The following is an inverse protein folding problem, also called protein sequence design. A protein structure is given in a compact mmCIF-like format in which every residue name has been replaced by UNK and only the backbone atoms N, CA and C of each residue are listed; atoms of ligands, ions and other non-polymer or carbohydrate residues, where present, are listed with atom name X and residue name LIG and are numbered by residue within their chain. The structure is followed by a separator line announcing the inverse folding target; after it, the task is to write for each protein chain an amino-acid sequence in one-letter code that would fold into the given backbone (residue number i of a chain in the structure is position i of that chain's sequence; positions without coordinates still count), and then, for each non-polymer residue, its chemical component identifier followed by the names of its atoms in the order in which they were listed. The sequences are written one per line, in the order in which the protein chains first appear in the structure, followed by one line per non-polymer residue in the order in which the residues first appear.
data_IF_950134834776
#
_entry.id   IF_950134834776
#
_cell.length_a   1.000
_cell.length_b   1.000
_cell.length_c   1.000
_cell.angle_alpha   90.00
_cell.angle_beta   90.00
_cell.angle_gamma   90.00
#
_symmetry.space_group_name_H-M   'P 1'
#
loop_
_entity.id
_entity.type
_entity.pdbx_description
1 polymer ?
#
# COMPACT_ATOMS: atom_id res chain seq x y z
N UNK A 1 -3.50 -51.46 -40.05
CA UNK A 1 -4.80 -50.93 -39.59
C UNK A 1 -4.18 -50.66 -37.71
N UNK A 2 -3.92 -49.85 -37.41
CA UNK A 2 -3.80 -49.46 -35.66
C UNK A 2 -5.23 -50.14 -35.15
N UNK A 3 -4.91 -50.86 -34.21
CA UNK A 3 -5.46 -51.32 -33.22
C UNK A 3 -6.01 -50.11 -32.56
N UNK A 4 -7.31 -49.51 -32.08
CA UNK A 4 -8.13 -49.21 -31.25
C UNK A 4 -7.89 -49.30 -29.89
N UNK A 5 -7.14 -49.32 -29.10
CA UNK A 5 -6.95 -49.65 -27.45
C UNK A 5 -8.34 -49.16 -27.37
N UNK A 6 -9.25 -50.02 -27.06
CA UNK A 6 -10.61 -49.14 -25.49
C UNK A 6 -10.31 -49.02 -24.63
N UNK A 7 -9.78 -47.78 -23.81
CA UNK A 7 -9.35 -47.77 -22.69
C UNK A 7 -10.52 -48.23 -21.70
N UNK A 8 -10.26 -48.92 -20.52
CA UNK A 8 -11.38 -49.43 -19.64
C UNK A 8 -12.26 -48.49 -18.78
N UNK A 9 -13.50 -48.33 -18.64
CA UNK A 9 -14.57 -47.54 -18.15
C UNK A 9 -13.62 -46.55 -16.88
N UNK A 10 -13.29 -47.32 -16.16
CA UNK A 10 -12.76 -46.57 -15.02
C UNK A 10 -11.60 -45.96 -15.39
N UNK A 11 -10.45 -46.48 -16.36
CA UNK A 11 -9.58 -45.40 -16.10
C UNK A 11 -10.39 -44.11 -17.24
N UNK A 12 -11.06 -44.06 -17.56
CA UNK A 12 -11.95 -43.13 -18.46
C UNK A 12 -12.50 -41.82 -17.28
N UNK A 13 -13.15 -42.55 -16.53
CA UNK A 13 -13.80 -41.89 -15.44
C UNK A 13 -12.90 -41.26 -14.43
N UNK A 14 -11.80 -42.08 -13.71
CA UNK A 14 -10.67 -41.48 -13.21
C UNK A 14 -9.73 -40.57 -14.26
N UNK A 15 -9.76 -40.61 -15.38
CA UNK A 15 -9.05 -39.44 -16.20
C UNK A 15 -10.13 -37.58 -15.72
N UNK A 16 -11.37 -38.24 -16.12
CA UNK A 16 -12.06 -37.08 -16.12
C UNK A 16 -12.04 -36.09 -14.82
N UNK A 17 -12.79 -37.32 -13.81
CA UNK A 17 -12.33 -36.68 -12.08
C UNK A 17 -10.93 -36.01 -11.83
N UNK A 18 -9.99 -36.70 -12.37
CA UNK A 18 -8.08 -35.83 -12.35
C UNK A 18 -8.38 -34.24 -12.83
N UNK A 19 -9.42 -34.19 -14.28
CA UNK A 19 -9.05 -33.05 -14.78
C UNK A 19 -9.87 -31.88 -14.55
N UNK A 20 -11.28 -32.37 -14.21
CA UNK A 20 -12.48 -31.53 -12.95
C UNK A 20 -11.40 -31.36 -11.79
N UNK A 21 -11.15 -31.90 -11.04
CA UNK A 21 -10.27 -31.52 -9.57
C UNK A 21 -9.01 -30.57 -10.43
N UNK A 22 -8.19 -30.54 -11.61
CA UNK A 22 -7.36 -29.71 -12.05
C UNK A 22 -7.54 -28.22 -12.39
N UNK A 23 -8.99 -28.26 -12.94
CA UNK A 23 -9.41 -27.35 -13.51
C UNK A 23 -10.01 -26.26 -12.05
N UNK A 24 -10.56 -26.85 -11.28
CA UNK A 24 -10.86 -26.63 -10.14
C UNK A 24 -10.17 -25.50 -8.99
N UNK A 25 -8.73 -26.31 -8.89
CA UNK A 25 -7.90 -25.68 -8.20
C UNK A 25 -7.27 -24.45 -9.20
N UNK A 26 -7.38 -24.59 -10.12
CA UNK A 26 -6.71 -23.34 -11.34
C UNK A 26 -7.41 -22.08 -11.20
N UNK A 27 -9.01 -22.42 -10.94
CA UNK A 27 -10.05 -21.40 -10.52
C UNK A 27 -9.79 -20.86 -9.43
N UNK A 28 -9.42 -21.57 -8.28
CA UNK A 28 -9.51 -21.44 -7.52
C UNK A 28 -8.18 -20.27 -7.10
N UNK A 29 -7.28 -20.55 -7.37
CA UNK A 29 -5.93 -19.98 -7.45
C UNK A 29 -6.02 -18.79 -8.09
N UNK A 30 -7.04 -18.56 -9.44
CA UNK A 30 -6.89 -17.25 -10.49
C UNK A 30 -7.76 -16.50 -9.35
N UNK A 31 -9.02 -17.04 -8.66
CA UNK A 31 -9.69 -16.14 -7.90
C UNK A 31 -9.40 -15.95 -6.46
N UNK A 32 -8.09 -16.32 -5.85
CA UNK A 32 -7.41 -15.77 -5.05
C UNK A 32 -6.62 -14.85 -5.05
N UNK A 33 -5.94 -14.59 -6.43
CA UNK A 33 -5.15 -13.76 -6.86
C UNK A 33 -5.85 -12.50 -7.64
N UNK A 34 -6.99 -12.79 -7.71
CA UNK A 34 -7.89 -11.29 -8.15
C UNK A 34 -8.55 -10.90 -6.76
N UNK A 35 -8.91 -11.32 -5.66
CA UNK A 35 -9.46 -10.83 -4.61
C UNK A 35 -8.05 -10.12 -3.51
N UNK A 36 -6.96 -10.30 -3.86
CA UNK A 36 -5.76 -9.98 -3.44
C UNK A 36 -5.11 -8.59 -4.36
N UNK A 37 -5.66 -9.00 -5.21
CA UNK A 37 -4.97 -7.38 -6.27
C UNK A 37 -6.35 -6.40 -5.97
N UNK A 38 -7.82 -7.00 -5.86
CA UNK A 38 -8.71 -6.02 -5.34
C UNK A 38 -8.53 -5.02 -3.92
N UNK A 39 -8.12 -5.71 -2.61
CA UNK A 39 -8.16 -5.73 -1.93
C UNK A 39 -6.61 -4.49 -1.74
N UNK A 40 -5.60 -4.84 -2.39
CA UNK A 40 -4.39 -4.13 -2.76
C UNK A 40 -4.74 -2.42 -2.99
N UNK A 41 -5.75 -3.03 -4.63
CA UNK A 41 -6.11 -1.35 -4.55
C UNK A 41 -7.01 -0.58 -4.26
N UNK A 42 -7.83 -1.53 -3.11
CA UNK A 42 -8.87 -0.49 -1.94
C UNK A 42 -8.09 0.40 -1.28
N UNK A 43 -7.13 -0.59 -0.44
CA UNK A 43 -6.13 -0.11 0.57
C UNK A 43 -5.56 1.00 -0.29
N UNK A 44 -4.76 0.97 -1.33
CA UNK A 44 -4.18 2.07 -1.61
C UNK A 44 -5.06 3.32 -2.38
N UNK A 45 -6.08 3.22 -2.73
CA UNK A 45 -7.13 4.36 -2.86
C UNK A 45 -7.73 4.84 -1.67
N UNK A 46 -7.84 4.12 -0.71
CA UNK A 46 -8.21 4.75 0.48
C UNK A 46 -7.06 5.65 1.06
N UNK A 47 -5.70 5.03 0.96
CA UNK A 47 -4.68 6.00 1.51
C UNK A 47 -4.17 7.00 0.72
N UNK A 48 -4.20 7.14 -0.17
CA UNK A 48 -4.55 8.13 -1.07
C UNK A 48 -5.73 9.48 -1.19
N UNK A 49 -6.61 8.66 -1.04
CA UNK A 49 -7.97 9.52 -0.22
C UNK A 49 -7.58 10.49 0.90
N UNK A 50 -7.37 9.70 2.28
CA UNK A 50 -7.20 10.42 3.25
C UNK A 50 -5.79 10.92 3.35
N UNK A 51 -5.02 10.78 2.54
CA UNK A 51 -3.68 12.23 1.90
C UNK A 51 -4.05 13.32 1.20
N UNK A 52 -4.78 13.48 0.17
CA UNK A 52 -5.37 14.21 -0.78
C UNK A 52 -6.29 14.97 0.61
N UNK A 53 -7.18 14.65 1.09
CA UNK A 53 -8.14 14.59 2.36
C UNK A 53 -7.37 16.04 3.00
N UNK A 54 -6.35 15.34 3.85
CA UNK A 54 -5.27 15.91 5.12
C UNK A 54 -4.13 16.99 4.15
N UNK A 55 -3.87 16.68 3.06
CA UNK A 55 -3.14 17.89 2.67
C UNK A 55 -3.85 18.97 2.05
N UNK A 56 -5.35 18.54 1.95
CA UNK A 56 -6.27 20.23 1.71
C UNK A 56 -6.56 20.68 2.93
N UNK A 57 -6.46 20.02 4.13
CA UNK A 57 -7.15 21.10 5.19
C UNK A 57 -6.03 21.01 6.17
N UNK A 58 -5.06 21.11 5.90
CA UNK A 58 -3.84 21.67 6.29
C UNK A 58 -3.19 22.69 6.61
N UNK A 59 -3.32 23.30 8.31
CA UNK A 59 -2.95 24.71 8.23
C UNK A 59 -2.16 25.59 7.91
N UNK A 60 -2.17 26.44 6.91
CA UNK A 60 -1.48 27.22 6.66
C UNK A 60 -1.60 28.87 7.36
N UNK A 61 -0.58 28.99 7.58
CA UNK A 61 -0.26 30.56 8.22
C UNK A 61 0.48 31.76 7.12
N UNK A 62 1.03 31.00 5.59
CA UNK A 62 1.44 32.30 4.72
C UNK A 62 2.60 32.44 4.53
N UNK A 63 3.06 31.70 5.39
CA UNK A 63 4.75 31.29 5.72
C UNK A 63 5.10 30.29 4.80
N UNK A 64 5.80 29.82 3.94
CA UNK A 64 6.38 29.32 2.83
C UNK A 64 6.79 27.65 3.84
N UNK A 65 8.00 27.50 4.80
CA UNK A 65 8.43 27.01 5.33
C UNK A 65 7.33 26.27 6.42
N UNK A 66 6.60 26.99 6.71
CA UNK A 66 5.40 26.25 7.64
C UNK A 66 4.47 25.70 6.39
N UNK A 67 3.74 26.47 5.65
CA UNK A 67 3.07 25.66 4.42
C UNK A 67 4.19 24.09 3.70
N UNK A 68 4.74 23.84 3.82
CA UNK A 68 5.66 23.25 3.04
C UNK A 68 5.72 21.99 4.20
N UNK A 69 6.06 22.31 5.66
CA UNK A 69 6.05 21.27 6.56
C UNK A 69 4.93 20.65 6.38
N UNK A 70 3.27 21.42 6.55
CA UNK A 70 2.09 21.42 7.00
C UNK A 70 1.50 20.57 5.88
N UNK A 71 1.89 20.73 4.78
CA UNK A 71 1.14 20.02 3.84
C UNK A 71 2.48 18.66 3.54
N UNK A 72 3.68 18.60 3.70
CA UNK A 72 4.39 17.24 3.84
C UNK A 72 4.02 16.15 4.37
N UNK A 73 4.00 16.59 5.52
CA UNK A 73 3.34 15.38 6.87
C UNK A 73 2.44 15.26 6.23
N UNK A 74 1.34 15.20 5.86
CA UNK A 74 -0.28 13.81 5.23
C UNK A 74 0.64 13.50 4.32
N UNK A 75 0.96 13.84 3.10
CA UNK A 75 2.00 13.27 1.90
C UNK A 75 2.93 12.12 2.49
N UNK A 76 3.52 12.27 3.32
CA UNK A 76 4.34 11.38 4.02
C UNK A 76 3.45 9.75 4.55
N UNK A 77 2.59 10.51 5.48
CA UNK A 77 1.78 9.59 5.60
C UNK A 77 1.51 8.74 4.67
N UNK A 78 0.15 9.17 3.55
CA UNK A 78 -0.02 8.90 3.13
C UNK A 78 1.02 7.57 2.24
N UNK A 79 2.32 8.12 1.79
CA UNK A 79 3.34 7.06 1.36
C UNK A 79 3.89 6.32 2.21
N UNK A 80 3.80 6.50 3.34
CA UNK A 80 3.72 5.59 4.76
C UNK A 80 2.91 4.03 4.36
N UNK A 81 1.67 4.26 4.62
CA UNK A 81 0.43 3.87 4.18
C UNK A 81 0.40 3.27 3.50
N UNK A 82 0.84 3.51 1.76
CA UNK A 82 0.95 2.70 0.45
C UNK A 82 2.27 1.96 0.68
N UNK A 83 3.60 2.10 1.38
CA UNK A 83 4.86 1.30 2.01
C UNK A 83 3.96 -0.13 2.40
N UNK A 84 3.07 0.10 3.29
CA UNK A 84 2.90 -1.00 4.21
C UNK A 84 1.81 -1.88 3.45
N UNK A 85 1.00 -1.66 2.35
CA UNK A 85 0.10 -2.30 1.66
C UNK A 85 1.23 -3.01 0.72
N UNK A 86 1.95 -2.25 -0.15
CA UNK A 86 3.09 -3.12 -0.73
C UNK A 86 3.78 -4.48 0.29
N UNK A 87 4.25 -4.08 1.51
CA UNK A 87 4.38 -5.00 2.05
C UNK A 87 3.72 -5.97 2.86
N UNK A 88 2.16 -6.14 2.72
CA UNK A 88 1.57 -6.98 2.96
C UNK A 88 0.86 -7.69 1.54
N UNK A 89 0.57 -6.95 0.30
CA UNK A 89 0.52 -7.68 -0.86
C UNK A 89 1.40 -8.13 -1.91
N UNK A 90 2.67 -7.41 -1.60
CA UNK A 90 3.90 -7.07 -3.14
C UNK A 90 4.59 -8.13 -2.61
N UNK A 91 5.02 -9.01 -3.65
CA UNK A 91 5.29 -10.21 -3.75
C UNK A 91 7.33 -10.03 -4.19
N UNK A 92 7.42 -8.90 -4.83
CA UNK A 92 8.83 -8.75 -5.61
C UNK A 92 9.92 -8.16 -4.61
N UNK A 93 11.04 -8.78 -4.29
CA UNK A 93 12.20 -8.42 -3.47
C UNK A 93 12.74 -7.22 -3.27
N UNK A 94 12.71 -6.42 -4.89
CA UNK A 94 13.05 -5.23 -4.59
C UNK A 94 12.32 -4.23 -3.98
N UNK A 95 11.03 -4.40 -4.73
CA UNK A 95 9.66 -2.86 -4.05
C UNK A 95 9.42 -3.53 -2.90
N UNK A 96 9.16 -4.83 -2.34
CA UNK A 96 9.27 -4.91 -0.83
C UNK A 96 10.31 -3.93 0.27
N UNK A 97 11.51 -4.49 -0.52
CA UNK A 97 12.99 -3.69 -0.12
C UNK A 97 12.55 -2.08 -0.20
N UNK A 98 11.88 -1.37 -1.43
CA UNK A 98 11.88 -0.06 -1.11
C UNK A 98 10.80 0.54 -0.45
N UNK A 99 9.41 -0.22 -0.39
CA UNK A 99 8.62 -0.57 0.69
C UNK A 99 9.14 0.01 2.03
N UNK A 100 10.19 -0.64 2.62
CA UNK A 100 10.47 -0.58 4.07
C UNK A 100 11.49 0.66 4.22
N UNK A 101 12.15 1.18 3.09
CA UNK A 101 13.22 2.64 3.07
C UNK A 101 12.28 3.55 3.31
N UNK A 102 11.22 3.42 2.39
CA UNK A 102 10.14 4.58 2.24
C UNK A 102 9.32 4.92 4.19
N UNK A 103 8.92 3.30 4.68
CA UNK A 103 8.86 3.52 5.89
C UNK A 103 9.66 4.28 7.29
N UNK A 104 10.93 4.10 6.83
CA UNK A 104 12.17 4.60 7.80
C UNK A 104 12.37 5.86 7.41
N UNK A 105 12.80 6.20 5.96
CA UNK A 105 12.75 7.98 5.61
C UNK A 105 11.74 8.53 5.96
N UNK A 106 10.48 8.30 5.69
CA UNK A 106 9.40 9.41 5.54
C UNK A 106 8.89 9.58 6.88
N UNK A 107 9.24 8.58 8.21
CA UNK A 107 9.01 8.59 9.31
C UNK A 107 9.68 9.68 9.75
N UNK A 108 11.31 9.36 9.71
CA UNK A 108 12.32 10.23 10.11
C UNK A 108 12.07 11.58 9.60
N UNK A 109 11.41 11.99 8.34
CA UNK A 109 11.20 13.62 7.73
C UNK A 109 9.93 14.02 8.19
N UNK A 110 8.55 13.25 8.65
CA UNK A 110 7.83 13.50 9.79
C UNK A 110 8.11 14.11 10.94
N UNK A 111 9.05 13.59 11.51
CA UNK A 111 9.64 13.78 12.77
C UNK A 111 10.42 14.82 12.59
N UNK A 112 11.13 15.39 11.55
CA UNK A 112 11.96 16.60 11.47
C UNK A 112 10.84 17.72 10.90
N UNK A 113 9.94 17.64 10.21
CA UNK A 113 8.88 18.47 10.11
C UNK A 113 8.01 19.02 11.51
N UNK A 114 7.89 18.40 11.87
CA UNK A 114 7.03 18.50 13.14
C UNK A 114 7.98 18.79 14.48
N UNK A 115 9.18 18.89 14.82
CA UNK A 115 10.33 19.14 15.16
C UNK A 115 10.54 20.81 14.82
N UNK A 116 10.38 21.09 13.67
CA UNK A 116 10.44 22.15 13.23
C UNK A 116 9.29 23.13 13.78
N UNK A 117 8.23 22.55 13.05
CA UNK A 117 6.81 23.28 13.60
C UNK A 117 7.02 23.58 14.90
N UNK A 118 7.12 22.72 15.77
CA UNK A 118 7.11 22.99 17.46
C UNK A 118 8.27 24.17 17.80
N UNK A 119 9.20 23.94 17.19
CA UNK A 119 10.20 25.10 17.79
C UNK A 119 10.01 26.50 17.03
N UNK A 120 9.26 27.01 15.58
CA UNK A 120 8.66 28.12 15.57
C UNK A 120 7.46 28.35 16.27
N UNK A 121 6.61 27.63 16.66
CA UNK A 121 5.32 27.73 17.55
C UNK A 121 6.16 28.28 18.92
N UNK A 122 6.79 28.25 19.95
CA UNK A 122 7.86 28.13 21.23
C UNK A 122 8.17 29.99 20.16
N UNK A 123 9.06 30.01 19.39
CA UNK A 123 9.71 31.31 19.13
C UNK A 123 8.39 32.55 19.05
N UNK A 124 7.55 32.02 18.30
CA UNK A 124 6.33 32.87 18.15
C UNK A 124 5.48 33.29 19.59
N UNK A 125 5.45 32.59 20.57
CA UNK A 125 5.11 32.37 21.75
C UNK A 125 6.03 33.41 22.67
N UNK A 126 7.30 33.16 22.24
CA UNK A 126 8.28 33.98 23.47
C UNK A 126 8.79 35.34 23.02
N UNK A 127 7.98 35.92 21.56
CA UNK A 127 8.19 37.25 21.01
C UNK A 127 6.90 38.01 21.72
N UNK A 128 5.34 37.36 21.97
CA UNK A 128 4.57 38.01 21.85
C UNK A 128 4.55 38.50 23.66
N UNK A 129 5.05 37.49 24.70
CA UNK A 129 4.86 37.78 25.66
C UNK A 129 6.27 39.00 26.05
N UNK A 130 7.77 38.95 25.24
CA UNK A 130 8.27 39.93 25.70
C UNK A 130 7.62 41.71 24.92
N UNK A 131 6.21 41.77 24.80
CA UNK A 131 6.17 42.81 24.48
C UNK A 131 4.96 42.99 25.56
#
# INVERSE_FOLDING_TARGET
MPAHIKQPLKTRILCCVLALASAVLVVAVWAQGRFVSDQFMDHMNAAMAEMDRSMKTAPMNGDVDHNFATMMIPHHDGAIEMAKDELLYGKDPAMRRMAQEILVDQQSEIDAMNLWLSRQASATTHKDIAK
#
